data_IF_361813393006
#
_entry.id   IF_361813393006
#
_cell.length_a   1.000
_cell.length_b   1.000
_cell.length_c   1.000
_cell.angle_alpha   90.00
_cell.angle_beta   90.00
_cell.angle_gamma   90.00
#
_symmetry.space_group_name_H-M   'P 1'
#
loop_
_entity.id
_entity.type
_entity.pdbx_description
1 polymer ?
#
# COMPACT_ATOMS: atom_id res chain seq x y z
N UNK A 1 31.84 -45.48 -23.70
CA UNK A 1 32.01 -45.14 -24.80
C UNK A 1 32.75 -44.02 -24.91
N UNK A 2 33.49 -43.32 -25.30
CA UNK A 2 34.31 -42.25 -25.58
C UNK A 2 33.33 -41.37 -26.76
N UNK A 3 33.69 -39.81 -26.87
CA UNK A 3 34.10 -39.11 -27.73
C UNK A 3 33.72 -37.49 -27.97
N UNK A 4 34.57 -36.99 -26.85
CA UNK A 4 35.85 -36.17 -27.13
C UNK A 4 35.23 -35.49 -28.64
N UNK A 5 35.48 -34.29 -28.46
CA UNK A 5 36.28 -33.16 -29.28
C UNK A 5 35.24 -31.96 -29.26
N UNK A 6 36.40 -30.97 -28.38
CA UNK A 6 37.58 -30.40 -28.74
C UNK A 6 37.88 -29.71 -30.10
N UNK A 7 38.36 -27.87 -29.51
CA UNK A 7 38.87 -27.00 -30.36
C UNK A 7 38.34 -26.29 -31.55
N UNK A 8 38.48 -24.58 -32.37
CA UNK A 8 39.52 -23.94 -31.92
C UNK A 8 39.34 -22.67 -31.50
N UNK A 9 40.59 -21.89 -31.15
CA UNK A 9 40.64 -20.65 -30.55
C UNK A 9 41.11 -20.08 -32.37
N UNK A 10 41.03 -18.46 -32.63
CA UNK A 10 41.30 -17.85 -33.54
C UNK A 10 41.69 -16.08 -32.85
N UNK A 11 43.08 -16.21 -32.66
CA UNK A 11 43.39 -14.65 -32.51
C UNK A 11 43.70 -14.08 -33.61
N UNK A 12 43.33 -12.78 -33.75
CA UNK A 12 44.31 -12.21 -34.63
C UNK A 12 44.26 -10.59 -34.38
N UNK A 13 45.64 -10.03 -34.18
CA UNK A 13 45.84 -8.99 -34.03
C UNK A 13 46.45 -8.11 -35.05
N UNK A 14 46.09 -6.86 -35.34
CA UNK A 14 46.98 -6.37 -36.63
C UNK A 14 47.01 -4.98 -35.77
N UNK A 15 48.18 -4.38 -35.61
CA UNK A 15 48.42 -3.08 -35.16
C UNK A 15 49.28 -2.32 -35.96
N UNK A 16 49.31 -1.17 -36.87
CA UNK A 16 50.40 -0.58 -37.76
C UNK A 16 49.76 1.24 -37.54
N UNK A 17 50.97 2.03 -37.18
CA UNK A 17 50.79 3.37 -36.76
C UNK A 17 51.45 4.23 -37.35
N UNK A 18 51.25 5.36 -36.63
CA UNK A 18 51.99 6.70 -36.92
C UNK A 18 50.85 7.34 -38.31
N UNK A 19 51.18 8.50 -38.23
CA UNK A 19 51.82 10.05 -37.47
C UNK A 19 50.99 11.14 -37.94
N UNK A 20 50.79 12.38 -37.33
CA UNK A 20 51.44 13.31 -36.72
C UNK A 20 50.72 14.66 -37.78
N UNK A 21 49.74 15.65 -37.30
CA UNK A 21 50.62 17.03 -37.15
C UNK A 21 49.08 17.65 -36.60
N UNK A 22 49.59 19.01 -36.25
CA UNK A 22 48.91 20.33 -35.59
C UNK A 22 47.86 20.94 -36.08
N UNK A 23 46.86 21.54 -35.49
CA UNK A 23 45.70 22.26 -35.27
C UNK A 23 44.87 22.54 -34.59
N UNK A 24 44.90 23.95 -33.75
CA UNK A 24 43.93 24.12 -32.31
C UNK A 24 42.52 24.66 -32.80
N UNK A 25 42.06 24.51 -31.79
CA UNK A 25 41.17 25.50 -31.36
C UNK A 25 39.85 24.64 -31.65
N UNK A 26 39.30 24.95 -30.33
CA UNK A 26 37.81 24.84 -29.62
C UNK A 26 36.99 24.24 -29.56
N UNK A 27 36.83 23.01 -28.64
CA UNK A 27 35.40 22.05 -28.66
C UNK A 27 34.74 22.69 -27.10
N UNK A 28 33.74 23.30 -27.48
CA UNK A 28 32.60 23.35 -26.87
C UNK A 28 32.05 22.07 -26.82
N UNK A 29 32.37 21.32 -25.81
CA UNK A 29 31.69 20.40 -25.33
C UNK A 29 30.57 20.94 -24.93
N UNK A 30 29.23 20.48 -25.96
CA UNK A 30 27.82 20.41 -25.27
C UNK A 30 28.29 19.21 -24.69
N UNK A 31 27.17 19.31 -23.26
CA UNK A 31 27.13 18.35 -22.16
C UNK A 31 25.81 18.02 -22.74
N UNK A 32 26.23 16.73 -22.83
CA UNK A 32 24.26 15.87 -23.06
C UNK A 32 23.97 16.19 -21.59
N UNK A 33 22.52 16.45 -21.97
CA UNK A 33 21.92 16.81 -20.84
C UNK A 33 21.62 15.14 -19.99
N UNK A 34 22.34 14.57 -18.95
CA UNK A 34 22.37 13.46 -18.21
C UNK A 34 21.01 13.89 -17.96
N UNK A 35 20.49 12.79 -18.63
CA UNK A 35 18.60 12.52 -18.41
C UNK A 35 18.80 11.86 -17.12
N UNK A 36 18.13 12.83 -15.85
CA UNK A 36 17.96 11.96 -14.12
C UNK A 36 17.24 11.40 -14.71
N UNK A 37 17.01 9.99 -14.35
CA UNK A 37 15.73 9.24 -14.25
C UNK A 37 14.97 10.32 -13.58
N UNK A 38 13.40 9.68 -14.51
CA UNK A 38 12.37 10.58 -14.13
C UNK A 38 11.70 9.62 -12.85
N UNK A 39 11.85 10.37 -11.87
CA UNK A 39 11.04 9.99 -10.80
C UNK A 39 9.49 9.96 -10.92
N UNK A 40 9.36 9.01 -10.79
CA UNK A 40 7.76 8.56 -10.91
C UNK A 40 7.53 9.51 -9.60
N UNK A 41 6.22 10.53 -9.84
CA UNK A 41 5.35 11.16 -8.93
C UNK A 41 5.21 10.79 -7.87
N UNK A 42 5.54 11.31 -6.41
CA UNK A 42 4.65 10.19 -5.30
C UNK A 42 3.20 10.55 -5.23
N UNK A 43 2.65 9.12 -4.83
CA UNK A 43 0.58 9.00 -4.41
C UNK A 43 0.60 10.33 -3.96
N UNK A 44 -0.23 10.89 -4.22
CA UNK A 44 -0.56 12.13 -3.69
C UNK A 44 -1.85 11.49 -2.16
N UNK A 45 -1.91 10.48 -1.44
CA UNK A 45 -2.25 10.28 -0.64
C UNK A 45 -0.59 10.25 0.36
N UNK A 46 0.28 9.94 -0.28
CA UNK A 46 1.45 10.59 1.01
C UNK A 46 1.61 11.80 1.05
N UNK A 47 1.32 12.47 -0.22
CA UNK A 47 2.17 14.09 0.42
C UNK A 47 0.88 14.68 0.99
N UNK A 48 -0.10 14.08 1.44
CA UNK A 48 -1.42 14.65 2.37
C UNK A 48 -0.81 13.60 3.74
N UNK A 49 -0.65 13.12 3.68
CA UNK A 49 0.31 12.02 5.13
C UNK A 49 1.62 13.23 5.50
N UNK A 50 2.51 13.17 4.86
CA UNK A 50 3.64 14.17 5.26
C UNK A 50 3.33 15.56 5.79
N UNK A 51 1.78 15.81 4.76
CA UNK A 51 1.80 16.91 5.39
C UNK A 51 0.62 17.10 6.84
N UNK A 52 0.80 16.20 7.45
CA UNK A 52 -0.20 15.35 8.78
C UNK A 52 -1.90 15.82 8.45
N UNK A 53 -2.06 15.93 7.29
CA UNK A 53 -3.62 16.23 6.42
C UNK A 53 -4.32 14.88 6.34
N UNK A 54 -5.25 14.84 7.14
CA UNK A 54 -6.49 13.52 7.35
C UNK A 54 -6.30 12.90 5.82
N UNK A 55 -6.77 11.89 5.26
CA UNK A 55 -7.14 11.68 4.02
C UNK A 55 -8.26 10.86 3.93
N UNK A 56 -8.93 10.69 3.47
CA UNK A 56 -10.15 9.76 3.43
C UNK A 56 -10.59 8.86 1.96
N UNK A 57 -11.18 7.30 2.59
CA UNK A 57 -11.14 6.61 1.44
C UNK A 57 -12.59 5.92 1.78
N UNK A 58 -12.81 4.47 1.05
CA UNK A 58 -13.70 3.85 1.23
C UNK A 58 -13.59 2.17 1.02
N UNK A 59 -14.32 1.13 1.86
CA UNK A 59 -13.89 -0.07 1.16
C UNK A 59 -14.51 -0.40 -0.18
N UNK A 60 -13.70 -0.54 -1.09
CA UNK A 60 -14.11 -1.26 -2.66
C UNK A 60 -15.78 -1.70 -2.61
N UNK A 61 -17.08 -0.96 -2.45
CA UNK A 61 -18.22 -1.74 -2.74
C UNK A 61 -18.23 -2.91 -3.59
N UNK A 62 -19.03 -3.78 -3.12
CA UNK A 62 -18.86 -5.21 -4.30
C UNK A 62 -20.37 -4.84 -5.47
N UNK A 63 -19.67 -5.38 -6.85
CA UNK A 63 -21.10 -5.21 -7.41
C UNK A 63 -22.30 -6.23 -7.82
N UNK A 64 -22.14 -6.86 -6.23
CA UNK A 64 -23.09 -7.47 -5.87
C UNK A 64 -23.52 -7.64 -4.77
N UNK A 65 -24.57 -7.75 -4.05
CA UNK A 65 -25.10 -8.37 -2.43
C UNK A 65 -24.47 -9.36 -1.87
N UNK A 66 -23.43 -8.80 -0.71
CA UNK A 66 -22.97 -9.94 -0.45
C UNK A 66 -23.72 -11.22 0.11
N UNK A 67 -24.55 -11.28 0.60
CA UNK A 67 -26.35 -12.47 0.45
C UNK A 67 -26.60 -12.40 -0.73
N UNK A 68 -26.88 -13.68 -1.11
CA UNK A 68 -27.73 -14.31 -2.13
C UNK A 68 -29.42 -14.25 -1.47
N UNK A 69 -30.53 -14.31 -2.89
CA UNK A 69 -31.60 -14.60 -2.60
C UNK A 69 -32.15 -15.30 -1.24
N UNK A 70 -31.59 -16.33 -1.10
CA UNK A 70 -31.46 -16.84 -0.19
C UNK A 70 -31.04 -17.01 1.25
N UNK A 71 -30.36 -15.86 1.07
CA UNK A 71 -29.40 -15.04 2.20
C UNK A 71 -28.12 -15.93 2.67
N UNK A 72 -27.73 -16.82 1.59
CA UNK A 72 -26.42 -17.14 1.63
C UNK A 72 -25.31 -16.10 1.61
N UNK A 73 -24.13 -16.72 1.85
CA UNK A 73 -23.09 -15.34 1.64
C UNK A 73 -22.43 -15.73 0.30
N UNK A 74 -22.16 -14.86 -0.37
CA UNK A 74 -21.53 -14.86 -1.45
C UNK A 74 -20.47 -13.74 -1.51
N UNK A 75 -19.17 -14.57 -2.02
CA UNK A 75 -17.67 -13.70 -2.18
C UNK A 75 -17.92 -12.51 -3.25
N UNK A 76 -17.69 -11.28 -2.64
CA UNK A 76 -17.64 -10.30 -3.09
C UNK A 76 -16.88 -10.45 -4.71
N UNK A 77 -17.84 -9.43 -5.54
CA UNK A 77 -17.29 -9.15 -7.12
C UNK A 77 -17.06 -7.86 -7.01
N UNK A 78 -16.05 -7.90 -8.08
CA UNK A 78 -15.05 -6.42 -8.40
C UNK A 78 -14.85 -6.25 -9.94
N UNK A 79 -15.41 -4.98 -10.51
CA UNK A 79 -15.44 -4.79 -11.99
C UNK A 79 -14.77 -3.11 -12.21
N UNK A 80 -14.87 -3.71 -13.48
CA UNK A 80 -13.57 -2.40 -14.34
C UNK A 80 -14.70 -1.35 -14.26
N UNK A 81 -16.06 -1.09 -14.13
CA UNK A 81 -16.95 -0.29 -14.03
C UNK A 81 -17.32 0.28 -12.33
N UNK A 82 -16.91 -0.91 -11.42
CA UNK A 82 -16.67 -0.26 -10.23
C UNK A 82 -15.77 0.44 -9.60
N UNK A 83 -14.81 0.23 -10.64
CA UNK A 83 -13.38 1.23 -10.30
C UNK A 83 -13.84 2.36 -10.87
N UNK A 84 -14.24 2.57 -11.80
CA UNK A 84 -15.02 4.04 -12.67
C UNK A 84 -15.42 4.49 -11.84
N UNK A 85 -16.40 4.11 -11.21
CA UNK A 85 -17.38 4.74 -10.40
C UNK A 85 -16.79 5.35 -9.04
N UNK A 86 -15.55 4.92 -8.35
CA UNK A 86 -14.75 5.25 -7.69
C UNK A 86 -13.59 6.24 -7.86
N UNK A 87 -13.36 5.94 -9.39
CA UNK A 87 -12.65 7.43 -10.09
C UNK A 87 -13.05 8.66 -10.17
N UNK A 88 -14.74 8.71 -10.59
CA UNK A 88 -15.09 9.59 -10.86
C UNK A 88 -15.22 10.26 -9.18
N UNK A 89 -15.36 9.82 -8.35
CA UNK A 89 -15.53 10.29 -7.29
C UNK A 89 -14.70 11.33 -6.59
N UNK A 90 -15.28 13.06 -6.37
CA UNK A 90 -13.96 13.52 -6.05
C UNK A 90 -13.57 13.69 -4.44
N UNK A 91 -14.52 12.94 -3.56
CA UNK A 91 -13.74 12.72 -1.99
C UNK A 91 -13.36 11.87 -1.70
N UNK A 92 -12.83 11.09 -2.87
CA UNK A 92 -11.54 9.69 -2.52
C UNK A 92 -10.77 10.46 -2.17
N UNK A 93 -9.57 10.22 -1.59
CA UNK A 93 -8.32 9.83 -1.76
C UNK A 93 -7.74 8.79 -1.78
N UNK A 94 -8.13 7.60 -1.39
CA UNK A 94 -8.51 6.21 -1.31
C UNK A 94 -9.14 4.86 -2.06
N UNK A 95 -8.88 4.49 -2.01
CA UNK A 95 -9.48 2.73 -2.15
C UNK A 95 -9.21 1.47 -1.36
N UNK A 96 -9.90 1.13 -0.57
CA UNK A 96 -9.23 -0.15 0.34
C UNK A 96 -10.14 -1.28 -0.37
N UNK A 97 -9.39 -1.73 -0.93
CA UNK A 97 -9.70 -3.56 -1.74
C UNK A 97 -9.71 -4.47 -0.84
N UNK A 98 -10.65 -5.44 0.15
CA UNK A 98 -10.77 -6.13 0.98
C UNK A 98 -10.39 -7.62 0.50
N UNK A 99 -9.52 -8.36 -0.04
CA UNK A 99 -9.77 -8.78 -0.21
C UNK A 99 -8.83 -10.56 0.93
N UNK A 100 -9.04 -9.94 1.80
CA UNK A 100 -9.02 -11.22 3.15
C UNK A 100 -9.77 -12.03 3.02
N UNK A 101 -11.07 -12.17 3.27
CA UNK A 101 -12.24 -13.53 3.16
C UNK A 101 -12.05 -14.02 1.51
N UNK A 102 -11.07 -13.72 0.70
CA UNK A 102 -11.57 -14.45 -0.98
C UNK A 102 -10.36 -13.24 -1.33
N UNK A 103 -9.29 -14.12 -1.81
CA UNK A 103 -7.52 -13.76 -2.86
C UNK A 103 -8.39 -13.92 -4.01
N UNK A 104 -8.15 -13.02 -5.00
CA UNK A 104 -8.58 -12.68 -6.19
C UNK A 104 -7.84 -11.55 -7.10
N UNK A 105 -6.41 -11.97 -7.50
CA UNK A 105 -5.59 -10.80 -8.04
C UNK A 105 -6.42 -9.78 -9.39
N UNK A 106 -7.54 -10.65 -10.13
CA UNK A 106 -7.86 -10.22 -11.30
C UNK A 106 -8.56 -8.50 -10.48
N UNK A 107 -8.83 -9.10 -9.37
CA UNK A 107 -10.00 -8.04 -8.88
C UNK A 107 -9.52 -7.17 -8.59
N UNK A 108 -7.82 -7.04 -8.22
CA UNK A 108 -7.04 -5.64 -7.82
C UNK A 108 -7.12 -5.18 -9.77
N UNK A 109 -6.22 -5.85 -10.64
CA UNK A 109 -6.68 -5.47 -11.90
C UNK A 109 -7.53 -4.45 -12.43
N UNK A 110 -8.62 -5.00 -11.96
CA UNK A 110 -9.95 -4.82 -12.52
C UNK A 110 -10.60 -3.40 -11.73
N UNK A 111 -10.43 -3.14 -10.35
CA UNK A 111 -10.10 -2.05 -9.90
C UNK A 111 -9.28 -1.23 -10.11
N UNK A 112 -8.14 -1.10 -10.29
CA UNK A 112 -6.91 -0.42 -10.92
C UNK A 112 -7.06 0.47 -12.30
N UNK A 113 -7.81 -0.69 -13.37
CA UNK A 113 -8.27 -0.24 -14.73
C UNK A 113 -9.27 1.08 -14.56
N UNK A 114 -9.97 0.21 -13.66
CA UNK A 114 -11.23 1.41 -13.39
C UNK A 114 -11.22 2.72 -13.08
N UNK A 115 -10.07 2.80 -12.22
CA UNK A 115 -9.44 4.17 -11.04
C UNK A 115 -8.91 4.90 -12.55
N UNK A 116 -8.07 3.73 -13.16
CA UNK A 116 -7.03 4.91 -14.14
C UNK A 116 -7.83 5.07 -15.63
N UNK A 117 -9.33 4.54 -15.81
CA UNK A 117 -10.05 5.64 -16.48
C UNK A 117 -10.47 6.94 -17.40
N UNK A 118 -10.45 7.13 -17.81
CA UNK A 118 -11.05 8.71 -18.53
C UNK A 118 -12.41 9.23 -17.46
N UNK A 119 -12.75 8.58 -16.76
CA UNK A 119 -13.82 9.24 -15.59
C UNK A 119 -13.00 9.41 -14.33
N UNK A 120 -11.93 9.71 -14.09
CA UNK A 120 -10.72 9.79 -13.14
C UNK A 120 -10.95 11.40 -12.80
N UNK A 121 -11.07 11.75 -12.12
CA UNK A 121 -11.24 12.99 -11.37
C UNK A 121 -9.98 13.80 -10.51
N UNK A 122 -9.39 12.26 -9.83
CA UNK A 122 -7.65 12.28 -9.12
C UNK A 122 -7.60 11.19 -9.05
N UNK A 123 -6.49 11.45 -9.16
CA UNK A 123 -5.83 10.20 -8.82
C UNK A 123 -5.95 9.89 -7.10
N UNK A 124 -5.62 8.56 -7.30
CA UNK A 124 -5.96 7.59 -5.49
C UNK A 124 -5.73 6.34 -5.74
N UNK A 125 -5.01 6.32 -4.86
CA UNK A 125 -4.51 4.92 -4.01
C UNK A 125 -4.99 3.89 -3.90
N UNK A 126 -4.99 2.80 -4.77
CA UNK A 126 -5.32 1.42 -4.91
C UNK A 126 -4.47 0.70 -3.46
N UNK A 127 -5.43 0.90 -2.06
CA UNK A 127 -4.52 -0.06 -1.10
C UNK A 127 -5.36 -1.61 -0.94
N UNK A 128 -4.56 -2.80 -1.14
CA UNK A 128 -5.39 -3.92 -0.97
C UNK A 128 -4.83 -5.18 0.33
N UNK A 129 -5.52 -5.28 0.74
CA UNK A 129 -5.72 -5.84 2.17
C UNK A 129 -5.24 -7.49 1.46
N UNK A 130 -4.71 -8.52 1.92
CA UNK A 130 -4.72 -9.78 1.35
C UNK A 130 -4.72 -10.52 2.51
N UNK A 131 -5.25 -11.74 2.07
CA UNK A 131 -5.01 -13.03 3.46
C UNK A 131 -3.98 -12.49 4.16
N UNK A 132 -4.37 -12.91 5.79
CA UNK A 132 -2.93 -12.87 6.44
C UNK A 132 -1.96 -14.60 6.35
N UNK A 133 -0.55 -14.32 7.18
CA UNK A 133 0.15 -15.16 7.16
C UNK A 133 -0.27 -16.62 7.67
N UNK A 134 -0.60 -16.52 8.60
CA UNK A 134 -1.81 -16.94 9.47
C UNK A 134 -2.50 -18.10 8.91
N UNK A 135 -2.97 -17.90 8.20
CA UNK A 135 -4.08 -18.65 7.41
C UNK A 135 -3.62 -19.42 6.48
N UNK A 136 -2.17 -18.76 5.51
CA UNK A 136 -1.96 -19.67 4.07
C UNK A 136 -0.58 -20.15 4.33
N UNK A 137 0.49 -19.29 4.86
CA UNK A 137 1.60 -19.35 5.80
C UNK A 137 2.32 -18.29 4.56
N UNK A 138 3.89 -18.27 4.98
CA UNK A 138 4.48 -17.43 4.62
C UNK A 138 4.61 -17.12 2.99
N UNK A 139 4.71 -18.36 2.18
CA UNK A 139 4.93 -18.04 1.11
C UNK A 139 3.46 -18.18 -0.12
N UNK A 140 2.32 -18.03 0.80
CA UNK A 140 1.16 -17.40 -0.11
C UNK A 140 1.30 -16.07 0.21
N UNK A 141 1.42 -15.50 1.71
CA UNK A 141 1.54 -14.04 1.57
C UNK A 141 2.58 -13.45 0.86
N UNK A 142 3.63 -13.80 0.49
CA UNK A 142 4.64 -13.26 -0.29
C UNK A 142 4.18 -13.54 -1.70
N UNK A 143 3.79 -14.11 -2.34
CA UNK A 143 3.53 -14.59 -3.91
C UNK A 143 2.12 -13.54 -3.80
N UNK A 144 1.07 -13.09 -2.45
CA UNK A 144 -0.02 -11.93 -2.65
C UNK A 144 0.40 -10.95 -2.87
N UNK A 145 1.96 -10.37 -2.27
CA UNK A 145 2.43 -9.02 -1.71
C UNK A 145 2.76 -9.05 -3.42
N UNK A 146 3.40 -9.70 -4.23
CA UNK A 146 4.39 -9.78 -5.54
C UNK A 146 3.06 -9.29 -6.44
N UNK A 147 1.83 -10.59 -5.79
CA UNK A 147 0.85 -10.36 -7.37
C UNK A 147 0.07 -8.99 -7.43
N UNK A 148 -0.42 -8.90 -5.81
CA UNK A 148 -0.60 -7.09 -5.75
C UNK A 148 -0.60 -5.76 -6.50
N UNK A 149 0.91 -5.69 -6.10
CA UNK A 149 1.85 -4.91 -6.52
C UNK A 149 2.07 -5.06 -8.05
N UNK A 150 1.94 -6.23 -8.76
CA UNK A 150 2.04 -6.39 -10.21
C UNK A 150 0.52 -6.03 -10.98
N UNK A 151 -0.36 -6.48 -10.11
CA UNK A 151 -1.77 -5.75 -10.74
C UNK A 151 -2.35 -4.23 -10.31
N UNK A 152 -1.28 -3.77 -10.31
CA UNK A 152 -1.30 -2.21 -9.78
C UNK A 152 -2.10 -1.47 -8.50
N UNK A 153 -1.68 -2.60 -7.09
CA UNK A 153 -1.57 -1.69 -6.57
C UNK A 153 -0.83 -0.95 -5.87
N UNK A 154 -1.42 0.44 -5.17
CA UNK A 154 -0.26 1.04 -4.69
C UNK A 154 0.00 0.62 -3.24
N UNK A 155 -0.62 -0.04 -2.61
CA UNK A 155 0.42 -0.89 -1.55
C UNK A 155 -0.47 -2.18 -0.83
N UNK A 156 -0.28 -2.60 -0.14
CA UNK A 156 -0.36 -4.03 0.78
C UNK A 156 -0.37 -3.57 2.09
N UNK A 157 -1.79 -4.53 2.43
CA UNK A 157 -2.04 -4.40 3.74
C UNK A 157 -2.28 -5.61 4.57
N UNK A 158 -0.91 -5.83 5.21
CA UNK A 158 -0.71 -7.36 6.24
C UNK A 158 -1.93 -7.26 7.24
N UNK A 159 -2.91 -7.48 6.97
CA UNK A 159 -3.41 -8.26 8.39
C UNK A 159 -3.43 -8.95 9.22
N UNK A 160 -3.46 -8.75 10.81
CA UNK A 160 -3.59 -10.19 11.50
C UNK A 160 -1.91 -10.29 11.90
N UNK A 161 -1.20 -9.06 11.59
CA UNK A 161 0.56 -9.20 12.17
C UNK A 161 0.81 -9.52 13.79
N UNK A 162 1.06 -10.43 14.48
CA UNK A 162 1.08 -11.14 15.51
C UNK A 162 1.99 -10.98 16.46
N UNK A 163 3.55 -10.65 15.78
CA UNK A 163 4.48 -10.71 16.99
C UNK A 163 5.48 -9.79 15.87
N UNK A 164 6.75 -9.17 16.49
CA UNK A 164 7.53 -8.31 15.46
C UNK A 164 8.24 -9.23 14.71
N UNK A 165 8.54 -10.25 15.24
CA UNK A 165 9.03 -11.51 13.94
C UNK A 165 8.14 -11.55 12.84
N UNK A 166 6.55 -11.23 12.81
CA UNK A 166 5.88 -11.58 12.18
C UNK A 166 5.76 -10.32 11.35
N UNK A 167 5.75 -9.35 12.07
CA UNK A 167 6.21 -7.40 11.38
C UNK A 167 7.25 -7.86 10.29
N UNK A 168 8.83 -7.83 10.66
CA UNK A 168 9.66 -7.97 10.15
C UNK A 168 9.90 -9.25 8.68
N UNK A 169 9.05 -10.15 8.86
CA UNK A 169 8.85 -11.45 7.26
C UNK A 169 7.79 -10.49 6.73
N UNK A 170 6.71 -9.75 7.10
CA UNK A 170 6.09 -9.17 6.44
C UNK A 170 6.42 -7.74 5.72
N UNK A 171 7.59 -7.48 6.34
CA UNK A 171 8.66 -6.02 5.88
C UNK A 171 9.51 -6.83 4.36
N UNK A 172 9.82 -7.78 4.54
CA UNK A 172 10.76 -8.91 3.76
C UNK A 172 10.31 -9.15 2.68
N UNK A 173 8.66 -9.50 2.67
CA UNK A 173 8.16 -9.40 1.44
C UNK A 173 8.52 -8.33 0.20
N UNK A 174 8.18 -7.22 0.68
CA UNK A 174 8.26 -6.03 -0.17
C UNK A 174 9.80 -6.13 -0.45
N UNK A 175 10.64 -6.18 0.29
CA UNK A 175 11.93 -5.92 -0.01
C UNK A 175 12.58 -6.99 -1.29
N UNK A 176 11.75 -8.37 -0.91
CA UNK A 176 12.37 -9.13 -1.75
C UNK A 176 12.07 -9.03 -3.92
N UNK A 177 10.67 -8.32 -3.48
CA UNK A 177 10.06 -7.61 -4.75
C UNK A 177 10.78 -6.22 -5.54
N UNK A 178 11.77 -5.71 -4.32
CA UNK A 178 12.17 -4.32 -4.64
C UNK A 178 11.65 -3.29 -4.77
N UNK A 179 10.30 -3.78 -3.80
CA UNK A 179 9.42 -2.26 -3.93
C UNK A 179 10.09 -1.23 -3.10
N UNK A 180 9.70 0.07 -3.41
CA UNK A 180 10.44 1.41 -2.97
C UNK A 180 9.39 1.56 -2.07
N UNK A 181 9.05 1.20 -0.87
CA UNK A 181 8.40 1.39 0.31
C UNK A 181 8.40 2.66 0.96
N UNK A 182 7.60 3.39 1.19
CA UNK A 182 7.27 4.84 1.63
C UNK A 182 7.53 4.54 2.93
N UNK A 183 8.34 5.28 3.92
CA UNK A 183 8.57 4.92 5.62
C UNK A 183 9.52 6.31 6.20
N UNK A 184 9.15 6.43 7.32
CA UNK A 184 9.92 7.55 7.84
C UNK A 184 11.41 7.02 7.13
N UNK A 185 12.34 6.00 6.94
CA UNK A 185 13.78 5.97 6.77
C UNK A 185 13.69 6.41 5.11
N UNK A 186 12.30 5.69 4.72
CA UNK A 186 12.35 6.36 2.76
C UNK A 186 11.21 6.86 2.27
N UNK A 187 11.62 8.94 2.93
CA UNK A 187 10.73 9.36 2.85
C UNK A 187 10.27 10.12 1.03
N UNK A 188 11.31 9.10 0.19
CA UNK A 188 10.59 9.37 -1.05
C UNK A 188 10.26 7.96 -2.00
N UNK A 189 10.12 7.01 -1.28
CA UNK A 189 9.35 5.88 -1.34
C UNK A 189 8.17 5.95 -2.44
N UNK A 190 7.45 5.26 -2.69
CA UNK A 190 5.86 5.42 -3.58
C UNK A 190 5.13 4.20 -3.16
N UNK A 191 5.63 2.87 -2.80
CA UNK A 191 4.75 1.84 -2.47
C UNK A 191 3.80 1.57 -1.09
N UNK A 192 2.98 1.28 -0.96
CA UNK A 192 2.51 1.56 0.82
C UNK A 192 2.11 0.43 1.21
N UNK A 193 2.95 0.26 2.28
CA UNK A 193 3.46 -1.09 2.99
C UNK A 193 2.43 -0.88 4.49
N UNK A 194 1.64 -1.59 4.71
CA UNK A 194 1.04 -1.22 6.04
C UNK A 194 0.57 -2.43 6.69
N UNK A 195 0.74 -2.13 8.35
CA UNK A 195 0.80 -3.32 8.97
C UNK A 195 -0.20 -3.33 9.36
N UNK A 196 -1.62 -4.15 9.97
CA UNK A 196 -2.33 -4.49 11.10
C UNK A 196 -2.00 -5.69 12.78
N UNK A 197 -2.29 -4.46 13.61
CA UNK A 197 -2.67 -4.97 14.96
C UNK A 197 -4.32 -5.60 15.53
N UNK A 198 -4.72 -6.46 15.08
CA UNK A 198 -5.91 -7.24 15.93
C UNK A 198 -6.13 -7.84 16.61
N UNK A 199 -5.18 -8.18 17.41
CA UNK A 199 -5.24 -9.28 18.53
C UNK A 199 -4.32 -9.04 19.86
N UNK A 200 -4.68 -9.74 20.77
CA UNK A 200 -3.78 -9.24 22.37
C UNK A 200 -2.47 -9.02 21.96
N UNK A 201 -2.09 -10.61 21.81
CA UNK A 201 -0.78 -10.74 21.97
C UNK A 201 0.26 -9.71 21.12
N UNK A 202 -0.19 -9.27 19.90
CA UNK A 202 0.33 -8.58 19.01
C UNK A 202 0.57 -6.94 19.59
N UNK A 203 -0.63 -6.98 19.99
CA UNK A 203 -1.03 -5.65 21.20
C UNK A 203 0.20 -5.30 22.32
N UNK A 204 0.41 -6.17 23.04
CA UNK A 204 1.18 -6.30 23.57
C UNK A 204 3.01 -6.03 23.28
N UNK A 205 2.81 -6.11 21.82
CA UNK A 205 4.31 -6.02 21.23
C UNK A 205 4.29 -4.44 20.24
N UNK A 206 3.03 -3.74 20.64
CA UNK A 206 2.84 -2.60 19.81
C UNK A 206 3.92 -1.50 19.58
N UNK A 207 4.64 -1.20 21.02
CA UNK A 207 5.45 -0.88 20.58
C UNK A 207 6.91 -1.26 19.80
N UNK A 208 7.25 -2.38 19.89
CA UNK A 208 8.28 -3.16 19.27
C UNK A 208 7.75 -3.60 17.64
N UNK A 209 6.82 -3.90 17.15
CA UNK A 209 6.26 -3.76 15.64
C UNK A 209 6.54 -2.65 15.41
N UNK A 210 6.06 -1.39 16.64
CA UNK A 210 6.06 -0.19 15.56
C UNK A 210 7.47 0.64 15.41
N UNK A 211 8.46 -0.49 15.50
CA UNK A 211 10.12 -0.16 15.61
C UNK A 211 10.85 -0.72 14.29
N UNK A 212 10.22 -1.80 13.96
CA UNK A 212 10.29 -2.49 12.90
C UNK A 212 10.31 -1.39 11.59
N UNK A 213 11.63 -0.94 10.98
CA UNK A 213 11.44 -0.30 9.75
C UNK A 213 11.32 -1.03 8.55
N UNK A 214 10.60 0.19 7.44
CA UNK A 214 10.38 -0.63 6.15
C UNK A 214 8.73 -0.43 5.80
N UNK A 215 8.06 0.43 6.92
CA UNK A 215 6.63 0.29 6.32
C UNK A 215 6.13 1.39 6.59
N UNK A 216 4.78 1.59 6.38
CA UNK A 216 4.16 3.01 5.57
C UNK A 216 3.44 3.16 6.51
N UNK A 217 2.58 2.77 7.23
CA UNK A 217 1.17 2.54 7.80
C UNK A 217 1.37 1.66 8.52
N UNK A 218 0.82 1.77 10.71
CA UNK A 218 0.42 0.99 11.67
C UNK A 218 -0.63 1.23 11.72
N UNK A 219 -1.46 0.20 11.70
CA UNK A 219 -3.07 -0.02 12.01
C UNK A 219 -3.69 -0.51 12.81
N UNK A 220 -4.88 0.13 13.87
CA UNK A 220 -5.43 -1.31 14.77
C UNK A 220 -6.57 -1.73 13.87
N UNK A 221 -7.38 -2.73 13.34
CA UNK A 221 -8.13 -3.30 13.07
C UNK A 221 -9.58 -3.88 14.18
N UNK A 222 -9.61 -2.17 14.43
CA UNK A 222 -10.29 -2.25 16.01
C UNK A 222 -11.55 -3.14 16.40
N UNK A 223 -12.26 -3.99 15.10
CA UNK A 223 -13.46 -4.77 15.35
C UNK A 223 -12.96 -6.27 15.56
N UNK A 224 -11.65 -6.52 15.32
CA UNK A 224 -10.92 -7.48 15.38
C UNK A 224 -10.25 -7.87 16.63
N UNK A 225 -9.55 -6.45 16.83
CA UNK A 225 -9.10 -6.10 18.50
C UNK A 225 -10.13 -6.32 19.47
N UNK A 226 -11.46 -5.84 19.37
CA UNK A 226 -12.38 -5.80 20.27
C UNK A 226 -13.02 -6.90 20.49
N UNK A 227 -12.95 -8.19 19.44
CA UNK A 227 -13.52 -9.71 19.58
C UNK A 227 -12.40 -10.01 20.65
N UNK A 228 -11.11 -10.23 19.88
CA UNK A 228 -10.18 -10.91 20.79
C UNK A 228 -9.56 -10.33 22.33
N UNK A 229 -9.99 -9.21 22.56
CA UNK A 229 -10.29 -8.74 23.59
C UNK A 229 -11.67 -8.85 25.06
N UNK A 230 -12.79 -9.30 23.97
CA UNK A 230 -13.81 -9.54 24.45
C UNK A 230 -14.60 -8.24 25.29
N UNK A 231 -13.90 -7.02 25.05
CA UNK A 231 -14.27 -5.79 25.71
C UNK A 231 -14.52 -4.73 24.94
N UNK A 232 -14.83 -4.03 24.56
CA UNK A 232 -15.17 -2.66 23.74
C UNK A 232 -13.78 -1.68 24.45
N UNK A 233 -14.14 -1.32 25.58
CA UNK A 233 -13.10 -0.58 25.92
C UNK A 233 -11.57 -0.56 25.89
N UNK A 234 -11.58 -2.07 26.29
CA UNK A 234 -10.34 -2.42 26.02
C UNK A 234 -9.68 -2.24 24.95
N UNK A 235 -10.74 -2.50 23.59
CA UNK A 235 -10.58 -2.86 22.18
C UNK A 235 -10.30 -1.20 21.99
N UNK A 236 -11.02 -0.05 22.52
CA UNK A 236 -10.57 1.14 22.13
C UNK A 236 -9.38 1.55 22.88
N UNK A 237 -8.89 1.15 24.25
CA UNK A 237 -7.91 1.58 24.65
C UNK A 237 -6.37 0.89 23.92
N UNK A 238 -6.87 -0.26 23.25
CA UNK A 238 -5.60 -1.08 22.35
C UNK A 238 -5.26 -0.11 21.11
N UNK A 239 -6.63 0.35 20.49
CA UNK A 239 -6.40 1.21 19.64
C UNK A 239 -5.76 2.28 19.34
N UNK A 240 -6.18 2.93 20.76
CA UNK A 240 -5.16 4.44 21.49
C UNK A 240 -3.41 4.19 21.42
N UNK A 241 -3.64 2.75 21.96
CA UNK A 241 -1.77 2.30 22.05
C UNK A 241 -1.08 2.37 20.59
N UNK A 242 -2.11 1.72 19.63
CA UNK A 242 -1.60 1.66 18.43
C UNK A 242 -1.84 3.02 17.86
N UNK A 243 -2.51 3.49 17.66
CA UNK A 243 -1.82 4.89 17.53
C UNK A 243 -0.78 5.90 18.30
N UNK A 244 -0.57 6.06 19.30
CA UNK A 244 0.27 6.23 19.96
C UNK A 244 1.61 6.01 19.93
N UNK A 245 1.56 4.58 19.46
CA UNK A 245 3.10 3.78 18.89
C UNK A 245 3.41 4.45 17.83
N UNK A 246 2.10 4.54 16.77
CA UNK A 246 2.38 4.81 15.03
C UNK A 246 3.42 6.49 15.11
N UNK A 247 2.80 7.32 16.11
CA UNK A 247 3.08 8.66 16.34
C UNK A 247 4.15 8.74 16.79
N UNK A 248 4.74 8.18 17.62
CA UNK A 248 5.76 7.69 18.25
C UNK A 248 7.07 7.42 17.54
N UNK A 249 6.79 6.98 15.91
CA UNK A 249 7.78 6.71 15.47
C UNK A 249 8.07 7.22 14.10
N UNK A 250 6.67 8.05 13.75
CA UNK A 250 6.50 8.56 12.57
C UNK A 250 5.65 8.17 11.92
N UNK A 251 4.76 7.53 11.85
CA UNK A 251 4.11 6.66 10.68
C UNK A 251 2.28 7.67 10.92
N UNK A 252 1.87 7.43 10.25
CA UNK A 252 0.01 7.20 9.44
C UNK A 252 -0.49 6.25 10.37
N UNK A 253 -1.61 6.67 11.37
CA UNK A 253 -2.53 5.38 11.67
C UNK A 253 -3.96 5.29 10.82
N UNK A 254 -4.11 4.66 9.90
CA UNK A 254 -6.12 4.65 9.50
C UNK A 254 -6.74 3.79 10.55
N UNK A 255 -7.97 4.18 10.59
CA UNK A 255 -9.19 3.69 11.27
C UNK A 255 -10.36 4.02 10.80
N UNK A 256 -11.31 2.85 10.85
CA UNK A 256 -12.68 2.90 10.41
C UNK A 256 -13.34 3.97 10.95
N UNK A 257 -14.24 4.73 10.40
CA UNK A 257 -14.54 5.63 11.15
C UNK A 257 -16.30 6.08 9.90
N UNK A 258 -17.00 6.85 10.47
CA UNK A 258 -18.68 7.27 9.76
C UNK A 258 -19.12 8.77 10.94
N UNK A 259 -20.21 9.06 10.47
CA UNK A 259 -20.73 10.11 10.86
C UNK A 259 -20.61 10.95 12.64
N UNK A 260 -20.92 9.63 13.07
CA UNK A 260 -20.63 9.53 14.87
C UNK A 260 -19.33 9.76 15.66
N UNK A 261 -18.34 9.15 14.90
CA UNK A 261 -16.69 9.22 15.34
C UNK A 261 -15.83 10.18 14.68
N UNK A 262 -15.91 10.39 13.19
CA UNK A 262 -14.73 11.06 12.33
C UNK A 262 -14.52 12.03 12.62
N UNK A 263 -15.41 12.99 13.40
CA UNK A 263 -14.54 14.13 14.14
C UNK A 263 -13.29 13.92 14.66
N UNK A 264 -14.34 12.82 16.18
CA UNK A 264 -13.19 12.62 17.15
C UNK A 264 -11.91 11.84 16.61
N UNK A 265 -11.97 11.01 15.53
CA UNK A 265 -10.85 10.27 14.97
C UNK A 265 -9.68 11.46 14.35
N UNK A 266 -10.29 12.25 14.03
CA UNK A 266 -9.39 13.54 13.48
C UNK A 266 -8.68 14.20 14.85
N UNK A 267 -9.67 14.79 15.23
CA UNK A 267 -9.11 15.22 16.32
C UNK A 267 -8.08 14.30 17.68
N UNK A 268 -8.12 12.69 17.42
CA UNK A 268 -7.45 12.20 17.88
C UNK A 268 -5.71 11.99 16.97
N UNK A 269 -5.89 12.27 15.74
CA UNK A 269 -4.94 12.49 15.22
C UNK A 269 -4.68 11.04 13.98
N UNK A 270 -5.61 10.34 13.92
CA UNK A 270 -5.61 9.48 12.71
C UNK A 270 -5.60 10.45 11.05
N UNK A 271 -4.69 9.71 10.56
CA UNK A 271 -4.67 10.46 8.92
C UNK A 271 -5.01 9.67 8.03
N UNK A 272 -5.41 8.03 8.27
CA UNK A 272 -6.40 7.06 7.42
C UNK A 272 -8.09 7.66 7.75
N UNK A 273 -9.14 7.74 7.18
CA UNK A 273 -10.34 8.00 7.68
C UNK A 273 -10.93 6.64 6.53
N UNK A 274 -11.39 5.50 7.15
CA UNK A 274 -11.60 4.67 6.16
C UNK A 274 -13.43 4.69 5.94
N UNK A 275 -14.24 4.78 5.25
CA UNK A 275 -15.81 4.74 5.34
C UNK A 275 -15.98 3.49 5.05
N UNK A 276 -17.38 3.02 5.21
CA UNK A 276 -17.81 1.79 4.79
C UNK A 276 -19.24 2.64 4.82
N UNK A 277 -20.52 1.35 3.97
CA UNK A 277 -21.21 1.23 3.73
C UNK A 277 -22.17 2.67 2.58
N UNK A 278 -23.95 2.45 2.61
CA UNK A 278 -24.46 3.45 1.59
C UNK A 278 -24.08 5.10 2.07
N UNK A 279 -24.11 5.34 3.16
CA UNK A 279 -23.80 6.73 3.67
C UNK A 279 -22.33 7.76 3.47
N UNK A 280 -21.35 6.05 2.96
CA UNK A 280 -19.74 6.86 2.74
C UNK A 280 -19.76 7.85 2.59
N UNK A 281 -19.91 8.65 1.83
CA UNK A 281 -19.84 9.77 1.25
C UNK A 281 -20.31 11.13 1.76
N UNK A 282 -21.56 10.93 2.57
CA UNK A 282 -21.85 11.74 3.67
C UNK A 282 -20.81 11.66 4.64
N UNK A 283 -19.94 11.28 5.10
CA UNK A 283 -19.61 10.49 6.37
C UNK A 283 -18.33 11.31 5.86
N UNK A 284 -17.27 11.21 4.34
CA UNK A 284 -16.29 11.61 4.18
C UNK A 284 -16.76 13.21 3.97
N UNK A 285 -17.86 13.70 3.38
CA UNK A 285 -18.02 15.20 3.28
C UNK A 285 -17.99 15.88 5.09
N UNK A 286 -18.74 15.21 5.94
CA UNK A 286 -18.34 15.69 7.20
C UNK A 286 -17.05 15.62 7.47
N UNK A 287 -16.01 14.16 7.55
CA UNK A 287 -14.75 14.52 7.90
C UNK A 287 -14.23 15.36 7.15
N UNK A 288 -14.09 15.51 6.08
CA UNK A 288 -13.70 16.49 5.13
C UNK A 288 -13.36 17.91 5.81
N UNK A 289 -14.80 18.36 5.85
CA UNK A 289 -15.53 20.20 6.67
C UNK A 289 -14.90 20.03 7.84
N UNK A 290 -14.13 19.03 9.04
CA UNK A 290 -13.90 19.23 10.10
C UNK A 290 -11.97 19.37 9.71
N UNK A 291 -11.74 18.47 8.91
CA UNK A 291 -10.25 18.45 9.04
C UNK A 291 -10.12 20.13 8.01
N UNK A 292 -11.36 20.53 7.71
CA UNK A 292 -10.47 21.99 6.36
C UNK A 292 -10.45 21.54 5.00
N UNK A 293 -10.88 20.56 4.65
CA UNK A 293 -10.80 20.21 3.21
C UNK A 293 -11.94 20.44 2.26
#
# INVERSE_FOLDING_TARGET
MHFRNSIVLLLACVAAACAGSDGGSDSSRSGEPVMTASESPQLPLIELWKAGTPAFGIFAPSDRPMRGPDGEFQPSVYSVEGGMRMAANPLLDYVFLNLEPAWDPAAVAAIREGLDSSERVSDKALLVRIPPISEDGEEAARERVQAALAAGADGVVMPHVRSVEEARLAVSFFEEVNADVWSPSNPEGTVLAMLMIEDAGALEQAAEIADVPGYSVLACGIGSLTRALGDREAGEAGNQEVLAQAKRVGLPDMITANDQNVAQRIEEGFLGLLMNGPDADAHIELGRSVAGR
#
